data_IF_340997778487
#
_entry.id   IF_340997778487
#
_cell.length_a   1.000
_cell.length_b   1.000
_cell.length_c   1.000
_cell.angle_alpha   90.00
_cell.angle_beta   90.00
_cell.angle_gamma   90.00
#
_symmetry.space_group_name_H-M   'P 1'
#
loop_
_entity.id
_entity.type
_entity.pdbx_description
1 polymer ?
#
# COMPACT_ATOMS: atom_id res chain seq x y z
N UNK A 1 5.35 -31.96 -27.47
CA UNK A 1 5.25 -31.49 -26.61
C UNK A 1 6.30 -31.82 -25.32
N UNK A 2 7.64 -31.22 -24.77
CA UNK A 2 8.45 -31.62 -24.80
C UNK A 2 8.51 -31.64 -23.20
N UNK A 3 8.61 -32.81 -22.53
CA UNK A 3 8.19 -32.81 -21.36
C UNK A 3 9.12 -32.56 -19.92
N UNK A 4 10.13 -31.33 -20.46
CA UNK A 4 11.08 -31.08 -19.39
C UNK A 4 10.52 -30.49 -17.97
N UNK A 5 10.86 -30.93 -16.79
CA UNK A 5 10.80 -30.29 -15.63
C UNK A 5 11.16 -28.58 -15.53
N UNK A 6 10.57 -27.99 -14.97
CA UNK A 6 10.92 -26.38 -14.29
C UNK A 6 11.79 -26.45 -13.34
N UNK A 7 12.99 -25.85 -13.72
CA UNK A 7 13.25 -25.65 -12.60
C UNK A 7 13.14 -24.75 -11.47
N UNK A 8 13.31 -25.44 -10.22
CA UNK A 8 12.44 -24.62 -8.72
C UNK A 8 12.88 -23.30 -9.27
N UNK A 9 12.38 -22.51 -8.66
CA UNK A 9 12.27 -20.81 -8.45
C UNK A 9 11.77 -20.57 -7.07
N UNK A 10 10.69 -19.99 -6.77
CA UNK A 10 10.31 -19.51 -5.91
C UNK A 10 10.20 -20.34 -4.66
N UNK A 11 9.93 -21.56 -4.64
CA UNK A 11 10.13 -22.64 -3.33
C UNK A 11 11.74 -22.78 -2.80
N UNK A 12 12.91 -22.61 -3.65
CA UNK A 12 13.98 -22.16 -3.45
C UNK A 12 14.34 -21.16 -2.86
N UNK A 13 14.23 -20.15 -3.49
CA UNK A 13 15.19 -18.98 -3.35
C UNK A 13 14.71 -18.49 -1.84
N UNK A 14 15.84 -18.19 -1.66
CA UNK A 14 15.98 -16.90 -0.36
C UNK A 14 15.62 -15.51 -0.63
N UNK A 15 14.17 -15.06 -0.03
CA UNK A 15 13.51 -14.18 -0.15
C UNK A 15 14.39 -12.22 0.27
N UNK A 16 15.17 -11.64 -0.45
CA UNK A 16 15.43 -10.42 -0.24
C UNK A 16 14.80 -9.28 0.11
N UNK A 17 14.72 -8.49 1.05
CA UNK A 17 14.03 -7.23 1.56
C UNK A 17 13.88 -6.63 -0.01
N UNK A 18 14.57 -6.33 -0.55
CA UNK A 18 14.54 -5.93 -2.03
C UNK A 18 13.10 -6.45 -3.08
N UNK A 19 13.06 -7.60 -3.32
CA UNK A 19 12.06 -8.46 -3.49
C UNK A 19 10.80 -8.70 -3.07
N UNK A 20 10.88 -8.36 -2.08
CA UNK A 20 9.47 -8.07 -0.39
C UNK A 20 8.79 -7.53 -1.48
N UNK A 21 9.47 -6.49 -1.15
CA UNK A 21 9.12 -4.70 -1.11
C UNK A 21 8.46 -4.18 -2.51
N UNK A 22 9.24 -4.92 -3.50
CA UNK A 22 8.52 -4.90 -5.05
C UNK A 22 7.36 -5.43 -5.12
N UNK A 23 7.11 -6.81 -4.74
CA UNK A 23 5.95 -7.48 -4.39
C UNK A 23 4.68 -6.59 -3.71
N UNK A 24 5.08 -6.36 -2.68
CA UNK A 24 4.41 -5.42 -1.55
C UNK A 24 4.02 -3.91 -2.42
N UNK A 25 4.46 -3.33 -2.44
CA UNK A 25 4.44 -2.18 -4.00
C UNK A 25 3.52 -2.49 -5.15
N UNK A 26 3.51 -3.43 -5.85
CA UNK A 26 1.91 -4.02 -6.40
C UNK A 26 0.88 -4.67 -5.84
N UNK A 27 1.03 -5.16 -4.84
CA UNK A 27 0.00 -5.14 -3.93
C UNK A 27 -0.62 -4.38 -3.45
N UNK A 28 -0.40 -3.27 -2.41
CA UNK A 28 -0.49 -1.73 -2.55
C UNK A 28 -0.96 -0.96 -3.58
N UNK A 29 0.00 -1.27 -4.87
CA UNK A 29 -1.17 -0.61 -5.74
C UNK A 29 -2.53 -0.74 -6.23
N UNK A 30 -2.37 -2.13 -6.14
CA UNK A 30 -3.90 -2.98 -6.67
C UNK A 30 -4.85 -2.53 -5.14
N UNK A 31 -4.47 -3.00 -4.26
CA UNK A 31 -5.13 -2.43 -3.45
C UNK A 31 -5.55 -1.04 -3.03
N UNK A 32 -4.88 -0.63 -3.25
CA UNK A 32 -5.53 1.34 -3.61
C UNK A 32 -6.21 1.93 -4.56
N UNK A 33 -6.22 0.86 -5.92
CA UNK A 33 -7.08 0.74 -6.72
C UNK A 33 -8.33 0.46 -6.22
N UNK A 34 -8.85 -0.71 -5.48
CA UNK A 34 -10.22 -0.84 -4.74
C UNK A 34 -10.28 0.32 -4.27
N UNK A 35 -9.52 0.86 -3.47
CA UNK A 35 -9.58 1.74 -2.00
C UNK A 35 -10.26 2.58 -2.95
N UNK A 36 -9.80 3.16 -4.01
CA UNK A 36 -10.12 4.63 -4.71
C UNK A 36 -12.00 4.32 -5.31
N UNK A 37 -12.56 2.59 -5.37
CA UNK A 37 -13.69 2.88 -5.52
C UNK A 37 -14.71 3.09 -4.36
N UNK A 38 -14.06 2.73 -3.22
CA UNK A 38 -14.57 2.98 -1.89
C UNK A 38 -14.76 4.39 -1.40
N UNK A 39 -13.86 5.29 -2.06
CA UNK A 39 -13.75 6.43 -1.88
C UNK A 39 -14.62 7.39 -2.62
N UNK A 40 -15.02 6.92 -3.96
CA UNK A 40 -15.91 7.66 -4.59
C UNK A 40 -17.21 7.09 -4.80
N UNK A 41 -17.52 6.22 -3.83
CA UNK A 41 -18.73 5.69 -3.37
C UNK A 41 -19.20 6.51 -1.92
N UNK A 42 -18.04 6.82 -1.22
CA UNK A 42 -17.93 7.76 -0.21
C UNK A 42 -18.77 9.17 -0.92
N UNK A 43 -17.75 9.58 -1.81
CA UNK A 43 -18.06 11.02 -2.23
C UNK A 43 -19.38 11.40 -2.99
N UNK A 44 -19.82 9.95 -3.44
CA UNK A 44 -21.24 9.77 -4.32
C UNK A 44 -22.76 9.71 -3.26
N UNK A 45 -22.23 9.55 -2.00
CA UNK A 45 -23.30 9.20 -1.20
C UNK A 45 -23.06 10.83 -0.69
N UNK A 46 -22.44 11.59 -0.37
CA UNK A 46 -22.44 12.65 -0.20
C UNK A 46 -23.35 13.60 -1.13
N UNK A 47 -23.02 13.74 -2.30
CA UNK A 47 -24.05 14.08 -3.17
C UNK A 47 -25.33 13.87 -3.39
N UNK A 48 -25.52 12.79 -2.67
CA UNK A 48 -26.92 11.89 -3.02
C UNK A 48 -27.51 12.54 -1.67
N UNK A 49 -27.89 13.58 -0.54
CA UNK A 49 -28.27 13.67 0.34
C UNK A 49 -28.30 12.99 1.43
N UNK A 50 -28.24 13.81 2.64
CA UNK A 50 -27.87 13.52 4.17
C UNK A 50 -28.44 12.18 4.26
N UNK A 51 -29.52 11.59 4.21
CA UNK A 51 -30.11 9.97 4.51
C UNK A 51 -28.88 9.20 3.50
N UNK A 52 -28.89 9.62 2.68
CA UNK A 52 -27.81 8.00 1.96
C UNK A 52 -25.90 8.39 2.67
N UNK A 53 -26.25 9.37 2.63
CA UNK A 53 -24.92 9.99 2.90
C UNK A 53 -24.48 9.12 4.80
N UNK A 54 -25.56 9.49 5.37
CA UNK A 54 -25.64 8.58 7.07
C UNK A 54 -25.28 7.07 6.85
N UNK A 55 -25.97 6.47 6.11
CA UNK A 55 -25.90 5.17 6.06
C UNK A 55 -25.10 4.81 5.35
N UNK A 56 -24.06 5.24 4.66
CA UNK A 56 -22.54 5.07 4.25
C UNK A 56 -22.03 5.06 5.31
N UNK A 57 -21.97 6.34 6.46
CA UNK A 57 -21.15 6.57 7.38
C UNK A 57 -21.01 5.51 8.24
N UNK A 58 -22.29 4.65 8.34
CA UNK A 58 -23.00 3.54 9.15
C UNK A 58 -22.26 2.32 8.93
N UNK A 59 -22.12 2.18 7.48
CA UNK A 59 -21.12 0.83 6.86
C UNK A 59 -19.98 1.02 7.11
N UNK A 60 -19.30 2.55 6.94
CA UNK A 60 -18.11 2.74 6.90
C UNK A 60 -17.65 2.69 8.82
N UNK A 61 -18.31 2.60 9.62
CA UNK A 61 -18.26 2.23 11.27
C UNK A 61 -18.24 0.91 11.55
N UNK A 62 -18.29 0.05 10.74
CA UNK A 62 -17.97 -1.77 10.96
C UNK A 62 -16.65 -1.73 10.82
N UNK A 63 -16.22 -2.37 11.93
CA UNK A 63 -14.95 -2.76 12.52
C UNK A 63 -14.44 -3.59 11.45
N UNK A 64 -14.53 -4.01 10.61
CA UNK A 64 -13.96 -4.84 9.67
C UNK A 64 -13.42 -3.99 8.20
N UNK A 65 -15.15 -2.57 8.04
CA UNK A 65 -14.11 -1.77 7.68
C UNK A 65 -13.43 -0.82 7.63
N UNK A 66 -13.65 -0.50 8.85
CA UNK A 66 -12.31 -0.15 9.56
C UNK A 66 -11.12 -0.28 9.18
N UNK A 67 -10.83 -2.11 9.62
CA UNK A 67 -9.55 -2.28 8.82
C UNK A 67 -9.13 -2.32 8.07
N UNK A 68 -9.90 -2.53 6.79
CA UNK A 68 -10.09 -2.42 5.56
C UNK A 68 -9.34 -0.66 5.28
N UNK A 69 -9.86 0.49 5.38
CA UNK A 69 -9.44 1.78 5.95
C UNK A 69 -8.25 2.11 6.60
N UNK A 70 -7.97 1.33 7.53
CA UNK A 70 -6.48 1.53 8.19
C UNK A 70 -5.59 0.67 7.36
N UNK A 71 -5.57 -0.81 6.89
CA UNK A 71 -4.69 -1.31 5.83
C UNK A 71 -4.96 -0.42 4.61
N UNK A 72 -5.67 0.53 4.23
CA UNK A 72 -5.36 1.24 2.76
C UNK A 72 -5.10 2.41 3.01
N UNK A 73 -4.90 3.35 3.91
CA UNK A 73 -4.53 3.75 4.68
C UNK A 73 -2.77 3.79 4.68
N UNK A 74 -2.32 2.51 5.43
CA UNK A 74 -1.09 2.20 5.23
C UNK A 74 -0.44 1.99 3.95
N UNK A 75 -1.17 1.18 3.31
CA UNK A 75 -1.42 0.81 1.87
C UNK A 75 -0.96 2.33 1.03
N UNK A 76 -1.54 3.50 1.23
CA UNK A 76 -1.13 4.68 0.49
C UNK A 76 0.22 4.94 1.13
N UNK A 77 0.63 5.29 2.17
CA UNK A 77 1.86 5.39 2.76
C UNK A 77 3.07 4.97 2.22
N UNK A 78 2.58 2.93 1.86
CA UNK A 78 4.03 2.51 2.00
C UNK A 78 4.22 2.66 0.09
N UNK A 79 2.90 2.49 -0.34
CA UNK A 79 3.03 2.73 -2.19
C UNK A 79 3.69 4.04 -2.32
N UNK A 80 3.35 5.16 -1.40
CA UNK A 80 3.73 6.77 -1.68
C UNK A 80 5.68 6.64 -1.72
N UNK A 81 5.88 5.89 -0.29
CA UNK A 81 7.33 6.26 -0.10
C UNK A 81 8.05 4.95 -0.81
N UNK A 82 7.71 3.78 -0.97
CA UNK A 82 8.09 3.13 -1.88
C UNK A 82 8.33 3.37 -3.70
N UNK A 83 7.21 4.36 -3.80
CA UNK A 83 7.19 4.97 -5.48
C UNK A 83 8.29 5.88 -5.64
N UNK A 84 8.32 7.02 -4.02
CA UNK A 84 9.64 8.12 -4.36
C UNK A 84 10.93 6.94 -4.36
N UNK A 85 10.96 5.93 -3.75
CA UNK A 85 12.03 5.43 -3.95
C UNK A 85 12.27 4.95 -5.64
N UNK A 86 11.59 4.28 -6.04
CA UNK A 86 11.41 3.73 -7.47
C UNK A 86 11.88 4.93 -8.53
N UNK A 87 10.78 5.98 -8.27
CA UNK A 87 11.18 7.51 -8.95
C UNK A 87 13.00 7.82 -8.49
N UNK A 88 13.38 7.77 -7.70
CA UNK A 88 15.49 8.10 -7.47
C UNK A 88 16.17 7.20 -8.19
N UNK A 89 15.32 5.90 -8.33
CA UNK A 89 16.26 4.84 -9.02
C UNK A 89 16.40 5.30 -10.68
N UNK A 90 15.15 5.63 -11.00
CA UNK A 90 14.50 5.75 -11.97
C UNK A 90 15.61 7.60 -12.82
N UNK A 91 15.96 8.57 -11.71
CA UNK A 91 16.70 9.38 -11.71
C UNK A 91 18.31 9.08 -12.04
N UNK A 92 18.39 7.76 -11.92
CA UNK A 92 20.10 7.20 -12.02
C UNK A 92 20.84 6.59 -10.47
N UNK A 93 20.30 7.41 -9.63
CA UNK A 93 20.31 7.21 -7.85
C UNK A 93 20.08 5.83 -7.27
N UNK A 94 21.37 5.36 -6.08
CA UNK A 94 20.55 4.47 -5.35
C UNK A 94 20.65 3.17 -5.26
N UNK A 95 21.79 2.94 -6.49
CA UNK A 95 22.02 1.34 -6.94
C UNK A 95 22.80 0.52 -5.89
N UNK A 96 23.47 1.24 -5.31
CA UNK A 96 24.64 0.48 -4.56
C UNK A 96 23.74 -0.20 -3.63
N UNK A 97 23.88 -1.98 -3.01
CA UNK A 97 23.55 -2.89 -2.62
C UNK A 97 22.75 -2.01 -0.95
N UNK A 98 24.12 -1.81 -0.25
CA UNK A 98 23.99 -0.85 1.09
C UNK A 98 22.64 0.31 0.65
N UNK A 99 22.78 1.19 0.04
CA UNK A 99 21.70 2.67 -0.61
C UNK A 99 20.41 1.54 -0.74
N UNK A 100 20.33 0.46 -1.47
CA UNK A 100 18.89 -0.35 -1.75
C UNK A 100 18.25 -0.96 -0.32
N UNK A 101 19.16 -1.44 0.58
CA UNK A 101 18.55 -1.70 1.39
C UNK A 101 18.23 -0.51 2.42
N UNK A 102 19.08 0.32 2.39
CA UNK A 102 19.05 1.37 3.70
C UNK A 102 17.65 1.91 2.96
N UNK A 103 17.41 2.73 2.00
CA UNK A 103 16.37 2.93 1.32
C UNK A 103 15.01 2.07 1.20
N UNK A 104 15.31 1.05 1.42
CA UNK A 104 14.24 -0.08 1.47
C UNK A 104 13.35 -0.33 3.11
N UNK A 105 14.30 -0.17 4.14
CA UNK A 105 13.64 -0.19 5.56
C UNK A 105 13.24 1.07 5.63
N UNK A 106 13.98 2.52 4.88
CA UNK A 106 13.30 4.04 5.51
C UNK A 106 12.07 4.34 4.73
N UNK A 107 11.81 3.36 3.98
CA UNK A 107 10.49 3.45 3.18
C UNK A 107 9.43 2.64 3.93
N UNK A 108 9.90 1.54 4.78
CA UNK A 108 8.84 0.67 5.41
C UNK A 108 8.60 1.92 6.69
N UNK A 109 10.09 2.13 7.55
CA UNK A 109 9.82 3.18 9.04
C UNK A 109 8.73 4.44 8.31
N UNK A 110 8.99 5.19 7.44
CA UNK A 110 8.30 6.11 7.10
C UNK A 110 6.80 5.95 6.49
N UNK A 111 6.45 4.61 6.18
CA UNK A 111 5.30 4.60 5.79
C UNK A 111 4.49 3.93 7.38
N UNK A 112 5.05 3.42 8.26
CA UNK A 112 4.25 3.32 9.23
C UNK A 112 4.13 4.40 10.17
N UNK A 113 5.22 5.75 10.07
CA UNK A 113 5.08 6.46 10.61
C UNK A 113 4.21 7.81 10.68
N UNK A 114 4.22 7.77 8.97
CA UNK A 114 2.87 8.76 8.46
C UNK A 114 1.64 8.30 8.75
N UNK A 115 1.45 7.04 9.08
CA UNK A 115 0.05 5.61 8.89
C UNK A 115 -0.28 6.66 9.92
N UNK A 116 0.72 6.53 11.33
CA UNK A 116 0.30 6.38 12.53
C UNK A 116 0.43 8.24 13.29
N UNK A 117 0.95 9.52 12.45
CA UNK A 117 0.75 10.52 11.93
C UNK A 117 -0.31 10.96 11.80
N UNK A 118 -0.94 10.25 10.64
CA UNK A 118 -2.24 10.40 10.07
C UNK A 118 -3.50 10.15 11.34
N UNK A 119 -3.28 8.94 11.89
CA UNK A 119 -4.24 8.90 12.50
C UNK A 119 -4.23 9.44 13.91
N UNK A 120 -2.97 9.91 14.43
CA UNK A 120 -3.31 10.53 15.39
C UNK A 120 -3.74 12.13 15.25
N UNK A 121 -3.65 12.94 14.00
CA UNK A 121 -4.42 14.03 13.73
C UNK A 121 -5.53 14.02 13.74
N UNK A 122 -6.64 12.48 13.29
CA UNK A 122 -7.60 12.68 12.95
C UNK A 122 -8.54 12.05 14.35
N UNK A 123 -7.86 11.74 15.69
CA UNK A 123 -8.18 11.50 16.72
C UNK A 123 -7.74 12.30 17.64
N UNK A 124 -6.79 13.19 18.04
CA UNK A 124 -6.74 14.92 18.69
C UNK A 124 -8.28 15.71 18.09
#
# INVERSE_FOLDING_TARGET
MDNRPLSPHLTVYKPQITSVLSIFHRITGAGLAVSTVLVVFWLASLAMGEATFKGFNNFLNNPLIIVVLVSSLWALWYHFCTGLRHLYWDMGYGYELKSVTISGWAAVVCSFLFTFLTLLFFIS
#
